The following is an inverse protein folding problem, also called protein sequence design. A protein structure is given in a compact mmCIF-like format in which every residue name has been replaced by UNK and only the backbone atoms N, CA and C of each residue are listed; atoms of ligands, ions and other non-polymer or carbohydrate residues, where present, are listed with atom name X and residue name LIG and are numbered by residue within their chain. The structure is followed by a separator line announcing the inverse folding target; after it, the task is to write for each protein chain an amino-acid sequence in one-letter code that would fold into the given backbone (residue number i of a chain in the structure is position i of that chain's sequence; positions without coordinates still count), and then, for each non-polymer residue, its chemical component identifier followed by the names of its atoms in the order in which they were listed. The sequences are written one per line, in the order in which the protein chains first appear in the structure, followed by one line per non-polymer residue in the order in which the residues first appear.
data_IF_895894561641
#
_entry.id   IF_895894561641
#
_cell.length_a   1.000
_cell.length_b   1.000
_cell.length_c   1.000
_cell.angle_alpha   90.00
_cell.angle_beta   90.00
_cell.angle_gamma   90.00
#
_symmetry.space_group_name_H-M   'P 1'
#
loop_
_entity.id
_entity.type
_entity.pdbx_description
1 polymer ?
#
# COMPACT_ATOMS: atom_id res chain seq x y z
N UNK A 1 21.70 -9.74 -18.12
CA UNK A 1 21.38 -9.99 -16.62
C UNK A 1 22.63 -10.13 -16.48
N UNK A 2 23.32 -9.75 -15.41
CA UNK A 2 24.30 -9.99 -14.37
C UNK A 2 24.33 -11.38 -13.59
N UNK A 3 25.13 -11.90 -13.47
CA UNK A 3 25.02 -13.28 -12.39
C UNK A 3 25.25 -12.18 -10.89
N UNK A 4 24.60 -13.38 -9.55
CA UNK A 4 25.09 -12.80 -8.50
C UNK A 4 26.41 -12.75 -8.18
N UNK A 5 27.59 -13.65 -8.72
CA UNK A 5 28.85 -13.60 -8.87
C UNK A 5 29.76 -12.13 -9.05
N UNK A 6 29.27 -11.65 -10.19
CA UNK A 6 30.03 -10.35 -10.87
C UNK A 6 28.93 -9.15 -10.22
N UNK A 7 27.81 -9.32 -9.17
CA UNK A 7 27.45 -8.53 -8.46
C UNK A 7 28.25 -8.35 -7.12
N UNK A 8 28.85 -9.45 -6.73
CA UNK A 8 29.50 -9.32 -5.74
C UNK A 8 31.03 -8.73 -6.13
N UNK A 9 31.78 -9.44 -7.35
CA UNK A 9 32.75 -8.67 -7.89
C UNK A 9 32.95 -7.32 -8.00
N UNK A 10 31.56 -6.53 -8.74
CA UNK A 10 31.38 -5.21 -8.65
C UNK A 10 31.31 -3.86 -7.39
N UNK A 11 31.12 -5.15 -5.80
CA UNK A 11 31.29 -4.47 -4.90
C UNK A 11 32.47 -4.31 -4.38
N UNK A 12 33.39 -5.57 -4.58
CA UNK A 12 34.53 -5.90 -4.37
C UNK A 12 35.97 -4.69 -4.96
N UNK A 13 35.32 -4.19 -6.32
CA UNK A 13 36.26 -3.44 -6.78
C UNK A 13 35.43 -1.92 -6.48
N UNK A 14 34.76 -1.88 -5.69
CA UNK A 14 34.47 -0.49 -5.05
C UNK A 14 33.37 0.41 -5.82
N UNK A 15 32.39 -0.46 -6.95
CA UNK A 15 32.22 0.28 -8.21
C UNK A 15 30.44 0.00 -7.77
N UNK A 16 30.16 0.92 -6.49
CA UNK A 16 28.63 0.68 -5.71
C UNK A 16 27.57 0.84 -6.68
N UNK A 17 27.68 2.04 -7.56
CA UNK A 17 26.89 2.63 -8.28
C UNK A 17 26.12 1.27 -9.52
N UNK A 18 27.14 0.35 -10.04
CA UNK A 18 26.83 -0.21 -10.82
C UNK A 18 26.15 -1.71 -10.28
N UNK A 19 26.69 -2.24 -8.99
CA UNK A 19 26.74 -2.81 -8.00
C UNK A 19 24.75 -2.93 -7.62
N UNK A 20 24.46 -1.52 -6.84
CA UNK A 20 23.13 -1.22 -6.91
C UNK A 20 22.52 -1.62 -8.14
N UNK A 21 22.87 -0.92 -9.05
CA UNK A 21 21.86 -1.15 -10.38
C UNK A 21 21.75 -2.25 -10.87
N UNK A 22 22.56 -2.99 -10.80
CA UNK A 22 22.65 -4.50 -11.47
C UNK A 22 22.41 -5.37 -10.27
N UNK A 23 22.60 -5.20 -9.08
CA UNK A 23 21.50 -6.10 -8.05
C UNK A 23 19.78 -5.66 -8.18
N UNK A 24 19.35 -4.17 -8.23
CA UNK A 24 18.28 -4.03 -8.85
C UNK A 24 17.85 -5.14 -10.09
N UNK A 25 18.22 -4.58 -11.23
CA UNK A 25 17.94 -5.53 -12.24
C UNK A 25 17.71 -7.02 -12.21
N UNK A 26 18.49 -7.25 -11.20
CA UNK A 26 18.57 -8.90 -10.96
C UNK A 26 17.42 -9.37 -10.24
N UNK A 27 17.66 -8.34 -9.16
CA UNK A 27 16.19 -8.29 -8.13
C UNK A 27 14.78 -8.05 -8.71
N UNK A 28 14.50 -7.32 -9.47
CA UNK A 28 13.79 -7.45 -10.45
C UNK A 28 13.16 -8.85 -11.34
N UNK A 29 14.52 -9.19 -12.13
CA UNK A 29 13.74 -10.65 -12.56
C UNK A 29 14.00 -11.70 -11.82
N UNK A 30 13.98 -11.46 -10.69
CA UNK A 30 14.31 -12.58 -9.36
C UNK A 30 12.85 -12.73 -8.79
N UNK A 31 11.76 -12.08 -8.87
CA UNK A 31 10.58 -11.89 -7.88
C UNK A 31 10.39 -11.64 -6.55
N UNK A 32 11.69 -11.44 -6.14
CA UNK A 32 11.74 -11.26 -5.05
C UNK A 32 11.39 -9.68 -4.50
N UNK A 33 10.22 -9.40 -3.64
CA UNK A 33 9.83 -8.12 -3.67
C UNK A 33 10.40 -7.50 -2.30
N UNK A 34 10.56 -8.76 -1.20
CA UNK A 34 11.16 -7.51 -0.21
C UNK A 34 12.69 -7.36 -0.17
N UNK A 35 13.52 -7.68 -0.95
CA UNK A 35 15.13 -7.28 -1.32
C UNK A 35 15.10 -6.29 -2.22
N UNK A 36 13.91 -6.28 -3.28
CA UNK A 36 13.97 -5.34 -4.27
C UNK A 36 13.71 -4.14 -3.82
N UNK A 37 12.61 -3.77 -2.73
CA UNK A 37 12.49 -2.81 -2.49
C UNK A 37 13.12 -2.14 -0.85
N UNK A 38 13.79 -3.50 -0.76
CA UNK A 38 15.66 -2.87 0.35
C UNK A 38 16.45 -2.47 -0.47
N UNK A 39 16.63 -3.08 -2.15
CA UNK A 39 17.64 -2.41 -2.48
C UNK A 39 17.32 -1.30 -3.71
N UNK A 40 16.22 -0.69 -3.33
CA UNK A 40 15.82 0.34 -3.76
C UNK A 40 15.69 1.70 -3.08
N UNK A 41 15.18 1.11 -1.86
CA UNK A 41 15.67 2.21 -0.09
C UNK A 41 16.81 2.42 -0.60
N UNK A 42 18.02 1.76 -0.40
CA UNK A 42 19.59 1.58 -0.59
C UNK A 42 19.99 2.23 -1.62
N UNK A 43 19.48 2.34 -2.94
CA UNK A 43 19.74 2.95 -3.97
C UNK A 43 19.32 4.79 -3.40
N UNK A 44 18.26 5.17 -3.27
CA UNK A 44 17.53 6.13 -2.68
C UNK A 44 18.98 6.80 -1.53
N UNK A 45 19.29 5.89 -0.52
CA UNK A 45 20.08 6.49 0.75
C UNK A 45 21.61 6.64 -0.46
N UNK A 46 21.76 6.05 -1.05
CA UNK A 46 23.20 5.73 -1.64
C UNK A 46 23.41 7.57 -2.94
N UNK A 47 22.26 7.59 -3.23
CA UNK A 47 21.64 8.86 -4.22
C UNK A 47 21.97 10.31 -3.07
N UNK A 48 21.04 10.04 -2.21
CA UNK A 48 21.81 11.24 -0.83
C UNK A 48 23.04 11.36 -0.69
N UNK A 49 23.75 10.18 -0.37
CA UNK A 49 24.44 10.35 0.32
C UNK A 49 26.04 10.81 -0.81
N UNK A 50 25.79 10.48 -1.99
CA UNK A 50 26.48 11.14 -3.08
C UNK A 50 26.29 12.58 -3.27
N UNK A 51 25.25 12.67 -3.59
CA UNK A 51 24.66 14.44 -3.71
C UNK A 51 25.41 15.18 -2.24
N UNK A 52 25.05 14.56 -1.28
CA UNK A 52 25.67 15.42 -0.01
C UNK A 52 26.91 15.37 0.21
N UNK A 53 27.89 14.31 -0.54
CA UNK A 53 29.25 14.65 -0.94
C UNK A 53 29.74 15.55 -1.67
N UNK A 54 29.23 15.48 -3.09
CA UNK A 54 28.94 16.74 -4.35
C UNK A 54 28.85 18.15 -3.87
N UNK A 55 27.71 18.15 -2.80
CA UNK A 55 27.58 19.41 -2.40
C UNK A 55 28.19 20.04 -0.95
N UNK A 56 29.27 19.22 -0.91
CA UNK A 56 30.42 19.56 0.53
C UNK A 56 29.44 19.72 1.65
N UNK A 57 28.37 19.04 2.26
CA UNK A 57 27.57 19.15 3.16
C UNK A 57 28.14 17.87 4.25
N UNK A 58 28.98 17.37 3.98
CA UNK A 58 29.59 16.16 4.89
C UNK A 58 30.73 16.40 5.33
N UNK A 59 31.05 15.87 5.69
CA UNK A 59 32.87 15.60 6.26
C UNK A 59 33.03 14.16 5.56
N UNK A 60 34.38 14.23 5.52
CA UNK A 60 34.94 12.81 4.75
C UNK A 60 35.05 11.02 5.90
N UNK A 61 35.16 11.94 7.33
CA UNK A 61 34.79 10.69 8.26
C UNK A 61 32.97 10.07 8.07
N UNK A 62 31.98 11.08 8.21
CA UNK A 62 30.82 11.11 7.66
C UNK A 62 30.60 9.91 6.49
N UNK A 63 31.56 10.35 5.48
CA UNK A 63 31.26 10.21 3.88
C UNK A 63 31.64 8.67 4.08
N UNK A 64 33.13 8.06 4.99
CA UNK A 64 33.70 6.65 4.71
C UNK A 64 32.44 6.02 5.54
N UNK A 65 32.10 6.28 6.89
CA UNK A 65 31.42 5.88 7.69
C UNK A 65 29.51 5.27 6.61
N UNK A 66 29.39 6.30 6.21
CA UNK A 66 27.92 5.73 5.51
C UNK A 66 28.52 5.25 4.28
N UNK A 67 29.54 5.08 3.87
CA UNK A 67 29.79 4.53 2.53
C UNK A 67 29.87 2.62 3.01
N UNK A 68 31.07 2.27 4.24
CA UNK A 68 30.70 1.40 4.60
C UNK A 68 29.74 0.74 5.39
N UNK A 69 28.80 1.00 5.77
CA UNK A 69 27.38 0.73 5.85
C UNK A 69 26.26 0.26 4.87
N UNK A 70 26.46 1.10 3.26
CA UNK A 70 25.88 0.93 2.31
C UNK A 70 26.37 -0.11 1.75
N UNK A 71 28.17 -0.20 1.91
CA UNK A 71 28.70 -1.30 0.94
C UNK A 71 28.29 -2.79 1.64
N UNK A 72 28.16 -3.17 3.31
CA UNK A 72 27.56 -3.73 4.06
C UNK A 72 26.22 -4.41 3.65
N UNK A 73 25.20 -3.29 4.27
CA UNK A 73 23.90 -3.23 3.49
C UNK A 73 23.67 -3.80 2.01
N UNK A 74 24.17 -3.35 1.27
CA UNK A 74 24.25 -4.15 -0.21
C UNK A 74 24.71 -5.94 -0.07
N UNK A 75 25.75 -5.95 0.00
CA UNK A 75 26.04 -7.07 0.46
C UNK A 75 25.29 -8.32 0.85
N UNK A 76 25.23 -7.51 2.17
CA UNK A 76 23.79 -8.82 2.37
C UNK A 76 22.36 -8.56 1.76
N UNK A 77 21.98 -7.99 1.34
CA UNK A 77 20.93 -7.77 0.45
C UNK A 77 21.46 -8.85 -0.98
N UNK A 78 23.01 -8.84 -1.38
CA UNK A 78 22.71 -9.34 -2.66
C UNK A 78 22.99 -11.01 -1.80
N UNK A 79 23.39 -11.50 -0.84
CA UNK A 79 23.44 -12.61 -0.49
C UNK A 79 22.00 -13.26 -0.44
N UNK A 80 20.92 -12.30 0.08
CA UNK A 80 19.50 -12.74 0.28
C UNK A 80 19.13 -13.04 -1.09
N UNK A 81 19.50 -12.59 -2.52
CA UNK A 81 18.85 -13.10 -3.86
C UNK A 81 19.27 -14.40 -4.00
N UNK A 82 18.15 -14.60 -4.78
CA UNK A 82 18.08 -16.47 -5.32
C UNK A 82 20.27 -16.40 -6.26
N UNK A 83 20.16 -17.89 -6.55
CA UNK A 83 20.95 -17.80 -7.28
C UNK A 83 20.80 -17.93 -8.66
N UNK A 84 19.38 -18.13 -9.21
CA UNK A 84 18.99 -18.10 -10.42
C UNK A 84 17.36 -16.89 -10.46
N UNK A 85 17.32 -16.63 -11.21
CA UNK A 85 16.07 -15.52 -11.19
C UNK A 85 14.80 -16.72 -11.74
N UNK A 86 13.99 -16.65 -11.30
CA UNK A 86 12.59 -17.32 -11.33
C UNK A 86 11.46 -16.63 -11.55
N UNK A 87 11.44 -16.52 -13.22
CA UNK A 87 10.41 -15.94 -13.97
C UNK A 87 8.62 -15.86 -13.34
N UNK A 88 8.40 -16.99 -12.36
CA UNK A 88 7.07 -17.09 -11.85
C UNK A 88 7.21 -16.15 -10.78
N UNK A 89 8.29 -15.76 -9.75
CA UNK A 89 8.08 -14.81 -8.94
C UNK A 89 7.61 -13.47 -9.15
N UNK A 90 8.13 -13.03 -10.75
CA UNK A 90 8.19 -12.11 -11.26
C UNK A 90 6.89 -11.14 -12.10
N UNK A 91 6.34 -12.36 -12.54
CA UNK A 91 4.83 -12.17 -12.82
C UNK A 91 4.19 -12.07 -11.81
N UNK A 92 3.78 -12.49 -10.42
CA UNK A 92 2.87 -12.40 -9.26
C UNK A 92 2.85 -11.19 -8.41
N UNK A 93 4.01 -10.02 -9.70
CA UNK A 93 3.93 -8.75 -8.39
C UNK A 93 2.48 -7.56 -9.14
N UNK A 94 2.51 -7.29 -8.12
CA UNK A 94 1.15 -5.42 -8.00
C UNK A 94 2.08 -4.77 -7.82
N UNK A 95 1.99 -3.83 -9.14
CA UNK A 95 2.92 -2.05 -8.62
C UNK A 95 2.03 -1.43 -7.48
N UNK A 96 2.76 -0.44 -6.76
CA UNK A 96 2.07 0.03 -5.51
C UNK A 96 1.24 1.09 -6.38
N UNK A 97 1.62 1.27 -7.26
CA UNK A 97 0.12 2.62 -8.33
C UNK A 97 -0.60 1.97 -8.20
N UNK A 98 -0.75 0.65 -8.85
CA UNK A 98 -1.76 -0.28 -9.42
C UNK A 98 -2.62 -0.67 -8.17
N UNK A 99 -2.05 -1.52 -7.22
CA UNK A 99 -2.82 -1.58 -5.84
C UNK A 99 -3.45 -0.47 -5.48
N UNK A 100 -2.96 1.19 -5.96
CA UNK A 100 -3.71 2.36 -4.57
C UNK A 100 -4.75 2.45 -5.59
N UNK A 101 -4.26 2.60 -6.41
CA UNK A 101 -5.44 2.76 -7.52
C UNK A 101 -6.92 1.61 -7.65
N UNK A 102 -6.43 0.36 -7.39
CA UNK A 102 -7.98 -0.65 -6.91
C UNK A 102 -8.05 -0.62 -6.40
N UNK A 103 -7.10 -0.50 -5.04
CA UNK A 103 -7.86 0.23 -3.54
C UNK A 103 -8.69 1.08 -3.37
N UNK A 104 -8.84 2.45 -3.99
CA UNK A 104 -9.33 3.19 -4.33
C UNK A 104 -10.84 2.86 -4.77
N UNK A 105 -10.33 2.09 -5.87
CA UNK A 105 -12.28 2.02 -6.96
C UNK A 105 -12.75 0.89 -5.91
N UNK A 106 -12.20 -0.20 -5.08
CA UNK A 106 -13.12 -0.93 -4.61
C UNK A 106 -13.83 -0.54 -3.49
N UNK A 107 -12.99 0.68 -2.77
CA UNK A 107 -13.80 1.48 -1.34
C UNK A 107 -14.90 2.46 -1.80
N UNK A 108 -15.00 2.97 -3.00
CA UNK A 108 -15.98 3.42 -3.74
C UNK A 108 -17.09 2.44 -4.25
N UNK A 109 -16.97 1.48 -5.12
CA UNK A 109 -16.92 0.59 -5.34
C UNK A 109 -18.41 0.37 -4.38
N UNK A 110 -17.66 -0.55 -3.27
CA UNK A 110 -18.12 -1.04 -2.27
C UNK A 110 -19.20 -0.21 -0.95
N UNK A 111 -18.77 1.44 -1.33
CA UNK A 111 -19.26 2.17 -0.30
C UNK A 111 -20.98 2.23 -1.26
N UNK A 112 -20.98 2.62 -3.09
CA UNK A 112 -22.05 2.74 -3.30
C UNK A 112 -22.74 1.78 -3.69
N UNK A 113 -22.30 0.22 -2.88
CA UNK A 113 -23.07 -0.91 -2.92
C UNK A 113 -23.93 -0.95 -1.54
N UNK A 114 -23.10 -0.14 -0.71
CA UNK A 114 -24.06 -0.73 0.60
C UNK A 114 -24.96 0.70 0.60
N UNK A 115 -24.35 2.30 -0.10
CA UNK A 115 -25.67 2.68 -0.29
C UNK A 115 -26.82 2.39 -1.13
N UNK A 116 -26.64 1.73 -1.91
CA UNK A 116 -27.44 1.44 -3.25
C UNK A 116 -28.68 0.44 -2.21
N UNK A 117 -27.92 -0.47 -1.36
CA UNK A 117 -28.83 -1.34 -0.68
C UNK A 117 -29.43 -1.07 0.39
N UNK A 118 -29.30 0.14 1.03
CA UNK A 118 -29.83 1.24 2.10
C UNK A 118 -30.74 1.77 1.57
N UNK A 119 -30.55 2.28 0.24
CA UNK A 119 -31.45 3.05 -0.54
C UNK A 119 -32.90 2.39 -1.12
N UNK A 120 -32.63 0.75 -1.42
CA UNK A 120 -33.23 0.01 -2.16
C UNK A 120 -33.97 -0.32 -1.11
N UNK A 121 -33.68 -0.85 0.32
CA UNK A 121 -34.87 -1.23 1.27
C UNK A 121 -35.46 0.38 2.01
N UNK A 122 -34.80 1.32 1.75
CA UNK A 122 -35.68 2.53 2.17
C UNK A 122 -37.13 2.50 1.02
N UNK A 123 -36.89 2.47 -0.53
CA UNK A 123 -37.83 2.27 -1.34
C UNK A 123 -38.84 1.00 -0.81
N UNK A 124 -38.72 -0.06 -0.32
CA UNK A 124 -39.46 -1.26 -0.23
C UNK A 124 -40.11 -1.02 1.07
N UNK A 125 -39.97 0.39 1.66
CA UNK A 125 -40.45 0.43 3.37
C UNK A 125 -39.83 -0.41 3.94
N UNK A 126 -38.95 -0.60 4.47
CA UNK A 126 -37.93 -0.90 5.37
C UNK A 126 -37.60 -0.51 6.26
N UNK A 127 -37.46 0.70 6.00
CA UNK A 127 -36.96 1.88 6.98
C UNK A 127 -38.20 3.50 6.43
N UNK A 128 -37.94 4.07 8.11
CA UNK A 128 -38.66 5.28 7.48
C UNK A 128 -37.73 6.48 7.32
N UNK A 129 -37.69 7.48 6.64
CA UNK A 129 -37.13 8.85 6.05
C UNK A 129 -36.27 9.16 6.83
N UNK A 130 -36.69 9.42 8.12
CA UNK A 130 -35.85 9.96 8.87
C UNK A 130 -34.40 8.93 9.62
N UNK A 131 -35.16 7.65 9.41
CA UNK A 131 -33.91 6.38 9.96
C UNK A 131 -33.00 6.24 8.50
N UNK A 132 -33.17 6.37 7.10
CA UNK A 132 -32.42 6.11 6.06
C UNK A 132 -31.44 7.48 6.06
N UNK A 133 -31.87 8.78 6.38
CA UNK A 133 -31.20 9.89 6.75
C UNK A 133 -29.58 9.96 8.04
N UNK A 134 -30.35 9.04 8.67
CA UNK A 134 -29.29 9.17 9.75
C UNK A 134 -28.07 8.25 9.50
N UNK A 135 -28.78 7.23 8.74
CA UNK A 135 -27.82 6.46 8.27
C UNK A 135 -26.79 6.62 7.10
N UNK A 136 -27.47 7.10 6.74
CA UNK A 136 -26.61 8.36 5.45
C UNK A 136 -25.43 9.15 5.81
N UNK A 137 -25.91 9.96 6.73
CA UNK A 137 -25.16 11.02 7.49
C UNK A 137 -24.04 9.82 8.85
N UNK A 138 -23.95 8.92 8.98
CA UNK A 138 -23.30 8.07 9.98
C UNK A 138 -22.23 7.84 9.05
N UNK A 139 -22.39 7.19 7.63
CA UNK A 139 -21.91 6.13 6.53
C UNK A 139 -21.05 7.47 5.95
N UNK A 140 -21.17 8.55 5.86
CA UNK A 140 -20.72 9.60 4.48
C UNK A 140 -19.38 10.25 5.06
N UNK A 141 -19.09 10.55 6.42
CA UNK A 141 -17.89 11.55 6.85
C UNK A 141 -16.55 10.55 7.24
N UNK A 142 -16.74 9.10 7.24
CA UNK A 142 -15.60 7.88 6.94
C UNK A 142 -15.26 8.13 5.57
N UNK A 143 -16.72 7.90 4.83
CA UNK A 143 -16.21 7.91 2.86
C UNK A 143 -15.48 9.18 2.95
N UNK A 144 -15.64 10.74 3.25
CA UNK A 144 -15.09 11.83 3.11
C UNK A 144 -13.78 12.02 3.03
N UNK A 145 -13.56 11.44 4.15
CA UNK A 145 -12.08 11.56 5.27
C UNK A 145 -10.80 10.52 4.47
N UNK A 146 -11.29 9.67 4.40
CA UNK A 146 -10.84 7.88 3.76
C UNK A 146 -10.50 8.42 1.85
N UNK A 147 -11.37 9.15 1.33
CA UNK A 147 -11.65 9.45 0.07
C UNK A 147 -10.80 10.67 -0.07
N UNK A 148 -10.61 12.03 0.92
CA UNK A 148 -9.60 12.67 0.93
C UNK A 148 -8.19 12.42 0.91
N UNK A 149 -8.15 11.62 2.03
CA UNK A 149 -6.37 11.01 2.19
C UNK A 149 -5.96 10.11 1.20
N UNK A 150 -7.04 9.09 0.33
CA UNK A 150 -6.49 8.59 -0.47
C UNK A 150 -6.36 9.52 -1.68
N UNK A 151 -7.08 10.24 -2.06
CA UNK A 151 -6.85 10.86 -3.23
C UNK A 151 -5.63 12.32 -3.13
N UNK A 152 -5.20 12.68 -1.73
CA UNK A 152 -3.87 13.23 -1.82
C UNK A 152 -2.95 12.42 -1.92
N UNK A 153 -2.73 11.26 -1.95
CA UNK A 153 -1.71 10.10 -2.19
C UNK A 153 -1.63 9.89 -3.75
N UNK A 154 -2.55 9.58 -4.31
CA UNK A 154 -2.68 9.34 -5.68
C UNK A 154 -2.63 10.58 -6.57
N UNK A 155 -3.02 11.94 -6.02
CA UNK A 155 -2.54 13.04 -6.86
C UNK A 155 -1.05 13.29 -6.11
N UNK A 156 -0.18 13.17 -5.47
CA UNK A 156 1.09 13.19 -5.14
C UNK A 156 1.83 12.44 -5.89
N UNK A 157 1.44 11.22 -6.09
CA UNK A 157 2.13 10.06 -6.88
C UNK A 157 2.15 10.36 -8.73
N UNK A 158 0.73 10.90 -8.99
CA UNK A 158 0.85 11.73 -10.24
C UNK A 158 1.48 12.55 -10.88
N UNK A 159 2.21 13.25 -9.65
CA UNK A 159 3.17 14.17 -9.97
C UNK A 159 4.60 14.14 -10.09
N UNK A 160 4.73 13.11 -9.16
CA UNK A 160 6.09 12.56 -8.44
C UNK A 160 6.60 11.34 -9.57
N UNK A 161 7.02 12.08 -11.21
CA UNK A 161 6.87 10.50 -11.99
C UNK A 161 7.90 9.73 -11.96
N UNK A 162 8.80 9.87 -11.18
CA UNK A 162 10.30 9.46 -11.26
C UNK A 162 10.58 8.69 -9.65
N UNK A 163 9.64 8.17 -9.32
CA UNK A 163 9.45 7.83 -7.51
C UNK A 163 9.80 5.88 -8.15
N UNK A 164 10.62 5.66 -7.71
CA UNK A 164 11.42 4.29 -7.31
C UNK A 164 10.29 3.35 -7.34
N UNK A 165 10.06 2.32 -8.42
CA UNK A 165 8.83 1.60 -8.73
C UNK A 165 8.87 0.28 -7.23
N UNK A 166 8.11 0.69 -6.44
CA UNK A 166 7.51 -0.36 -5.95
C UNK A 166 6.87 -1.49 -5.10
N UNK A 167 6.81 -2.25 -5.25
CA UNK A 167 5.95 -3.47 -5.34
C UNK A 167 5.17 -3.71 -3.98
N UNK A 168 4.09 -4.26 -3.82
CA UNK A 168 3.00 -5.04 -3.00
C UNK A 168 2.67 -6.36 -2.91
N UNK A 169 3.15 -6.63 -1.51
CA UNK A 169 2.76 -8.52 -1.98
C UNK A 169 1.52 -8.50 -2.08
N UNK A 170 1.33 -10.09 -3.05
CA UNK A 170 -0.29 -10.10 -3.61
C UNK A 170 -1.25 -10.71 -2.00
N UNK A 171 -0.86 -11.16 -0.85
CA UNK A 171 -1.30 -11.79 0.24
C UNK A 171 -1.76 -10.05 1.22
N UNK A 172 -1.69 -9.22 0.45
CA UNK A 172 -2.34 -8.18 0.91
C UNK A 172 -2.90 -7.95 -0.03
N UNK A 173 -3.07 -7.81 -1.30
CA UNK A 173 -4.20 -7.82 -2.58
C UNK A 173 -5.48 -8.68 -2.05
N UNK A 174 -5.51 -10.07 -1.39
CA UNK A 174 -6.37 -10.72 -1.01
C UNK A 174 -7.09 -10.28 -0.64
N UNK A 175 -5.75 -10.06 1.23
CA UNK A 175 -6.72 -9.81 1.87
C UNK A 175 -7.74 -8.13 2.09
N UNK A 176 -7.23 -7.71 1.26
CA UNK A 176 -7.88 -6.42 0.79
C UNK A 176 -9.35 -6.69 0.16
N UNK A 177 -9.59 -7.35 -0.81
CA UNK A 177 -10.60 -7.63 -0.90
C UNK A 177 -11.96 -8.90 0.40
N UNK A 178 -10.87 -9.53 0.72
CA UNK A 178 -11.78 -10.31 2.15
C UNK A 178 -12.40 -9.16 3.04
N UNK A 179 -11.53 -8.17 2.97
CA UNK A 179 -11.62 -7.31 4.10
C UNK A 179 -13.27 -6.39 3.78
N UNK A 180 -12.90 -5.79 2.45
CA UNK A 180 -14.50 -5.14 1.83
C UNK A 180 -15.45 -6.23 1.74
N UNK A 181 -15.17 -7.78 0.95
CA UNK A 181 -16.51 -8.37 1.35
C UNK A 181 -16.45 -8.63 2.54
N UNK A 182 -15.98 -8.59 3.81
CA UNK A 182 -16.38 -8.96 4.79
C UNK A 182 -17.70 -7.41 5.44
N UNK A 183 -17.10 -6.46 4.98
CA UNK A 183 -17.76 -5.20 5.40
C UNK A 183 -19.01 -5.36 4.50
N UNK A 184 -19.35 -5.59 2.90
CA UNK A 184 -20.31 -5.47 2.09
C UNK A 184 -21.22 -6.50 3.18
N UNK A 185 -20.43 -8.00 3.50
CA UNK A 185 -21.60 -8.82 3.88
C UNK A 185 -22.37 -8.08 5.35
N UNK A 186 -21.29 -7.82 6.00
CA UNK A 186 -21.85 -7.28 7.77
C UNK A 186 -22.84 -5.60 7.72
N UNK A 187 -22.57 -5.14 6.60
CA UNK A 187 -23.38 -3.89 6.25
C UNK A 187 -25.23 -4.80 5.83
N UNK A 188 -24.54 -5.33 5.29
CA UNK A 188 -26.04 -6.12 4.15
C UNK A 188 -26.74 -6.62 5.04
N UNK A 189 -26.22 -7.77 6.10
CA UNK A 189 -26.69 -8.48 6.66
C UNK A 189 -27.87 -7.62 8.31
N UNK A 190 -26.69 -6.11 8.58
CA UNK A 190 -27.16 -5.40 9.58
C UNK A 190 -28.57 -4.77 8.96
N UNK A 191 -28.67 -4.17 7.53
CA UNK A 191 -29.71 -4.10 6.76
C UNK A 191 -31.11 -4.80 7.00
N UNK A 192 -30.51 -5.86 6.56
CA UNK A 192 -32.13 -7.04 6.73
C UNK A 192 -31.75 -7.00 8.12
N UNK A 193 -31.55 -7.31 8.65
CA UNK A 193 -31.88 -7.65 10.46
C UNK A 193 -32.80 -6.58 11.11
N UNK A 194 -32.31 -5.26 10.74
CA UNK A 194 -33.03 -4.38 10.34
C UNK A 194 -35.24 -4.32 10.08
N UNK A 195 -34.45 -4.44 9.02
CA UNK A 195 -35.58 -4.42 8.34
C UNK A 195 -36.89 -5.85 8.48
N UNK A 196 -35.82 -6.69 9.04
CA UNK A 196 -37.28 -8.01 9.41
C UNK A 196 -37.77 -7.59 11.06
N UNK A 197 -37.06 -6.42 11.56
CA UNK A 197 -37.61 -6.40 12.96
C UNK A 197 -36.60 -6.83 13.85
N UNK A 198 -35.92 -7.73 13.72
CA UNK A 198 -34.89 -8.52 14.56
C UNK A 198 -33.97 -7.74 15.18
N UNK A 199 -33.85 -6.47 14.96
CA UNK A 199 -32.88 -5.64 15.64
C UNK A 199 -33.72 -3.67 15.47
N UNK A 200 -33.23 -3.42 16.80
CA UNK A 200 -33.96 -1.49 16.75
C UNK A 200 -33.20 -1.20 16.03
N UNK A 201 -33.81 0.19 15.79
CA UNK A 201 -33.21 1.03 14.79
C UNK A 201 -31.98 1.58 15.62
N UNK A 202 -31.97 1.88 16.66
CA UNK A 202 -30.90 2.47 17.49
C UNK A 202 -29.65 1.50 17.64
N UNK A 203 -29.97 0.01 17.93
CA UNK A 203 -29.34 -0.53 18.08
C UNK A 203 -28.45 -1.23 16.71
N UNK A 204 -28.83 -0.82 15.67
CA UNK A 204 -28.10 -1.32 14.23
C UNK A 204 -27.84 0.05 13.66
N UNK A 205 -27.79 1.36 14.38
CA UNK A 205 -27.50 2.79 13.99
C UNK A 205 -25.80 2.56 14.60
N UNK A 206 -25.83 2.15 15.93
CA UNK A 206 -24.83 1.57 16.26
C UNK A 206 -23.79 1.28 15.88
N UNK A 207 -24.27 -0.05 15.54
CA UNK A 207 -23.90 -1.50 14.98
C UNK A 207 -22.78 -0.88 13.24
N UNK A 208 -23.81 0.13 12.44
CA UNK A 208 -23.36 -0.02 11.26
C UNK A 208 -22.01 1.42 11.87
N UNK A 209 -22.27 2.28 12.36
CA UNK A 209 -20.97 3.62 13.29
C UNK A 209 -19.77 2.38 13.58
N UNK A 210 -19.83 1.26 14.44
CA UNK A 210 -18.94 0.87 14.57
C UNK A 210 -18.70 -0.34 13.02
N UNK A 211 -19.37 -0.75 12.60
CA UNK A 211 -18.25 -1.35 10.97
C UNK A 211 -17.59 0.11 10.70
N UNK A 212 -18.58 0.74 10.56
CA UNK A 212 -17.34 1.92 9.98
C UNK A 212 -16.37 2.38 10.18
N UNK A 213 -16.18 2.60 11.86
CA UNK A 213 -15.18 2.83 12.41
C UNK A 213 -13.94 2.42 12.32
N UNK A 214 -14.32 0.37 12.29
CA UNK A 214 -13.64 -0.32 12.29
C UNK A 214 -12.99 -0.54 10.22
N UNK A 215 -13.69 0.03 9.77
CA UNK A 215 -13.39 -0.10 8.29
C UNK A 215 -12.63 1.19 8.14
N UNK A 216 -12.43 2.35 8.74
CA UNK A 216 -12.26 3.90 8.62
C UNK A 216 -10.65 3.23 9.57
N UNK A 217 -10.75 2.85 10.72
CA UNK A 217 -9.58 2.09 11.55
C UNK A 217 -8.56 1.93 10.21
N UNK A 218 -9.32 0.19 9.36
CA UNK A 218 -8.12 -0.47 8.68
C UNK A 218 -7.63 0.42 7.41
N UNK A 219 -8.30 1.57 7.10
CA UNK A 219 -8.09 2.40 5.85
C UNK A 219 -6.94 3.30 6.15
N UNK A 220 -7.08 3.58 7.42
CA UNK A 220 -5.87 4.57 8.38
C UNK A 220 -4.70 3.60 8.01
N UNK A 221 -4.62 2.28 8.73
CA UNK A 221 -3.36 1.48 8.60
C UNK A 221 -2.71 1.69 7.25
N UNK A 222 -3.80 0.99 6.01
CA UNK A 222 -3.14 1.08 4.84
C UNK A 222 -2.82 2.56 4.34
N UNK A 223 -3.55 3.35 4.50
CA UNK A 223 -2.54 4.68 4.22
C UNK A 223 -1.26 4.81 4.50
N UNK A 224 -1.07 4.44 6.16
CA UNK A 224 0.11 4.92 6.50
C UNK A 224 1.02 4.26 6.11
N UNK A 225 1.36 2.53 6.29
CA UNK A 225 2.02 1.94 5.90
C UNK A 225 2.57 1.61 4.50
N UNK A 226 1.14 2.21 3.96
CA UNK A 226 1.42 1.78 2.12
C UNK A 226 1.63 3.04 0.93
N UNK A 227 1.10 4.21 1.80
CA UNK A 227 0.81 4.91 0.82
C UNK A 227 1.81 6.83 1.62
N UNK A 228 2.10 6.08 3.20
CA UNK A 228 2.90 7.16 3.83
C UNK A 228 4.64 6.60 4.21
N UNK A 229 4.47 5.60 3.93
CA UNK A 229 6.14 5.14 3.95
C UNK A 229 6.58 5.77 3.51
N UNK A 230 7.42 7.39 3.56
CA UNK A 230 8.35 8.27 2.98
C UNK A 230 8.92 9.16 4.44
N UNK A 231 9.80 8.58 5.13
CA UNK A 231 10.92 9.24 5.95
C UNK A 231 12.16 8.73 5.33
#
# INVERSE_FOLDING_TARGET
MRNKKELRDLLADGQLGDAVSGALEYAEAAGDADTLNGLIALQSDFSKHRDGWHSGQISFEEFARAQARITSALLGRIQELPDAPTPVAARSRIREDRFKWRFFYLFIVFKLLVFAWVFFNWRTKGFEIAQAFVLFNALLPGMVISTALMFRSLFRASMESDAPRRYVARRFSTFTWLMFGAYLLVQCFLVVQKVNGNMSFEVASVAFISVESALSLFMGEIVEGVFKKEK
#
